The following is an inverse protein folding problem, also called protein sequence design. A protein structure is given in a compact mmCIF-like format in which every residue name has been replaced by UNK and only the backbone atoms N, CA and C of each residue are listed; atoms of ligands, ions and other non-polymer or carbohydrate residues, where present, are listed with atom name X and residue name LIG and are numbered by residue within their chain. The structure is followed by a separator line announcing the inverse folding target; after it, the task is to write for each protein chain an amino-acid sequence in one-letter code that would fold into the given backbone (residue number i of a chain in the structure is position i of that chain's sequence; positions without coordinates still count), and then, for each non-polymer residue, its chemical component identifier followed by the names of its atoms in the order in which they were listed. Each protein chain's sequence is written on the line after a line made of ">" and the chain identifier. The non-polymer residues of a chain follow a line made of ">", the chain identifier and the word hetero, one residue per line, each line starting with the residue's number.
data_IF_430017983071
#
_entry.id   IF_430017983071
#
_cell.length_a   1.000
_cell.length_b   1.000
_cell.length_c   1.000
_cell.angle_alpha   90.00
_cell.angle_beta   90.00
_cell.angle_gamma   90.00
#
_symmetry.space_group_name_H-M   'P 1'
#
loop_
_entity.id
_entity.type
_entity.pdbx_description
1 polymer ?
#
# COMPACT_ATOMS: atom_id res chain seq x y z
N UNK A 1 4.33 8.09 36.13
CA UNK A 1 4.90 6.13 35.13
C UNK A 1 3.69 6.22 34.91
N UNK A 2 2.65 5.75 34.05
CA UNK A 2 1.96 5.21 34.03
C UNK A 2 2.10 3.64 33.44
N UNK A 3 2.23 2.89 34.79
CA UNK A 3 1.75 1.41 34.61
C UNK A 3 0.36 1.04 34.27
N UNK A 4 0.30 1.07 33.39
CA UNK A 4 -0.80 0.41 31.91
C UNK A 4 -0.31 -1.39 32.42
N UNK A 5 -0.95 -2.22 32.97
CA UNK A 5 -1.58 -3.45 32.34
C UNK A 5 -1.63 -3.89 31.49
N UNK A 6 -1.11 -3.76 30.15
CA UNK A 6 -1.78 -4.81 29.37
C UNK A 6 -1.84 -5.80 28.99
N UNK A 7 -2.90 -6.31 30.03
CA UNK A 7 -3.17 -7.69 30.50
C UNK A 7 -2.69 -8.30 29.26
N UNK A 8 -1.95 -9.68 29.00
CA UNK A 8 -1.22 -10.18 27.73
C UNK A 8 -2.46 -10.47 26.92
N UNK A 9 -3.54 -11.86 27.60
CA UNK A 9 -4.51 -11.88 27.23
C UNK A 9 -5.58 -11.25 26.05
N UNK A 10 -5.38 -9.90 26.34
CA UNK A 10 -6.37 -8.76 25.55
C UNK A 10 -5.33 -9.03 24.06
N UNK A 11 -3.80 -8.19 24.08
CA UNK A 11 -3.14 -8.19 23.20
C UNK A 11 -3.30 -9.52 22.29
N UNK A 12 -3.02 -10.71 22.93
CA UNK A 12 -3.23 -12.07 21.98
C UNK A 12 -4.70 -12.13 21.17
N UNK A 13 -5.74 -11.91 22.07
CA UNK A 13 -6.98 -11.61 21.30
C UNK A 13 -7.10 -11.11 19.93
N UNK A 14 -6.59 -9.40 20.12
CA UNK A 14 -6.89 -8.70 19.12
C UNK A 14 -6.07 -9.00 18.16
N UNK A 15 -4.44 -9.55 18.54
CA UNK A 15 -3.51 -9.57 17.39
C UNK A 15 -4.11 -10.56 16.20
N UNK A 16 -4.87 -11.73 17.27
CA UNK A 16 -5.13 -13.19 16.38
C UNK A 16 -6.31 -12.91 15.51
N UNK A 17 -7.37 -11.82 16.06
CA UNK A 17 -8.55 -11.28 15.27
C UNK A 17 -7.96 -10.38 14.22
N UNK A 18 -6.87 -9.73 14.08
CA UNK A 18 -6.21 -8.83 13.10
C UNK A 18 -4.93 -9.30 12.04
N UNK A 19 -5.37 -10.33 12.43
CA UNK A 19 -4.02 -11.59 11.90
C UNK A 19 -3.47 -11.53 10.32
N UNK A 20 -4.75 -11.55 10.13
CA UNK A 20 -4.93 -11.32 8.57
C UNK A 20 -4.25 -9.77 7.84
N UNK A 21 -4.36 -8.90 8.81
CA UNK A 21 -4.23 -7.43 8.46
C UNK A 21 -2.77 -7.63 8.42
N UNK A 22 -2.27 -8.30 10.09
CA UNK A 22 -1.00 -7.81 10.36
C UNK A 22 0.05 -8.95 9.42
N UNK A 23 -0.13 -10.03 9.03
CA UNK A 23 0.82 -11.10 7.64
C UNK A 23 0.72 -9.98 6.80
N UNK A 24 -0.25 -9.84 6.31
CA UNK A 24 -0.33 -8.76 4.75
C UNK A 24 0.86 -7.58 4.65
N UNK A 25 0.22 -7.02 5.96
CA UNK A 25 1.75 -5.26 6.29
C UNK A 25 2.75 -5.90 6.35
N UNK A 26 3.29 -7.11 7.12
CA UNK A 26 4.60 -7.86 7.01
C UNK A 26 5.35 -8.19 6.00
N UNK A 27 4.58 -9.12 4.52
CA UNK A 27 4.47 -9.21 3.77
C UNK A 27 4.69 -8.06 2.87
N UNK A 28 4.28 -6.97 2.63
CA UNK A 28 4.17 -5.74 1.89
C UNK A 28 5.86 -5.18 2.49
N UNK A 29 6.40 -4.69 3.79
CA UNK A 29 7.08 -4.13 3.94
C UNK A 29 8.80 -5.41 4.10
N UNK A 30 8.29 -6.82 4.09
CA UNK A 30 9.63 -7.44 3.73
C UNK A 30 9.66 -7.74 2.32
N UNK A 31 9.10 -7.21 1.55
CA UNK A 31 8.97 -8.01 0.41
C UNK A 31 10.24 -7.60 -1.01
N UNK A 32 10.86 -8.62 -1.20
CA UNK A 32 12.36 -8.15 -1.34
C UNK A 32 12.32 -8.65 -3.29
N UNK A 33 11.49 -8.83 -3.62
CA UNK A 33 11.54 -9.12 -5.43
C UNK A 33 10.94 -8.50 -6.37
N UNK A 34 11.41 -8.30 -7.59
CA UNK A 34 10.24 -7.30 -8.60
C UNK A 34 9.90 -8.80 -10.13
N UNK A 35 9.65 -9.62 -9.21
CA UNK A 35 9.49 -11.23 -9.90
C UNK A 35 7.81 -10.73 -9.97
N UNK A 36 7.13 -10.66 -11.31
CA UNK A 36 6.16 -11.05 -11.45
C UNK A 36 4.92 -12.01 -10.78
N UNK A 37 5.33 -13.38 -10.72
CA UNK A 37 4.64 -14.30 -10.08
C UNK A 37 4.57 -14.07 -8.58
N UNK A 38 5.81 -13.36 -7.74
CA UNK A 38 5.91 -13.02 -6.36
C UNK A 38 4.68 -12.00 -6.12
N UNK A 39 4.71 -11.32 -6.96
CA UNK A 39 3.86 -10.42 -6.84
C UNK A 39 2.48 -10.69 -7.03
N UNK A 40 2.25 -10.95 -8.12
CA UNK A 40 0.81 -12.18 -8.54
C UNK A 40 0.53 -12.99 -6.87
N UNK A 41 1.23 -13.43 -6.16
CA UNK A 41 1.06 -14.29 -5.27
C UNK A 41 0.47 -12.84 -4.32
N UNK A 42 1.00 -11.96 -3.90
CA UNK A 42 0.76 -11.00 -3.21
C UNK A 42 -0.38 -10.47 -2.99
N UNK A 43 -0.72 -10.43 -3.97
CA UNK A 43 -1.99 -10.08 -5.24
C UNK A 43 -2.46 -10.40 -4.17
N UNK A 44 -3.32 -12.23 -4.96
CA UNK A 44 -3.98 -12.62 -4.50
C UNK A 44 -4.16 -12.65 -3.33
N UNK A 45 -3.30 -13.33 -2.50
CA UNK A 45 -3.69 -13.06 -1.01
C UNK A 45 -4.47 -11.61 -0.21
N UNK A 46 -3.65 -10.33 -0.53
CA UNK A 46 -4.26 -9.37 -0.42
C UNK A 46 -6.20 -9.43 -0.90
N UNK A 47 -6.24 -9.91 -2.24
CA UNK A 47 -7.66 -10.08 -2.93
C UNK A 47 -8.58 -11.09 -2.12
N UNK A 48 -7.77 -11.99 -1.60
CA UNK A 48 -8.77 -13.16 -0.54
C UNK A 48 -8.87 -12.63 1.02
N UNK A 49 -7.72 -12.38 1.58
CA UNK A 49 -7.90 -12.34 2.62
C UNK A 49 -8.61 -10.46 2.78
N UNK A 50 -8.87 -9.88 1.95
CA UNK A 50 -9.29 -8.26 2.50
C UNK A 50 -10.44 -7.75 1.71
N UNK A 51 -10.01 -8.14 0.30
CA UNK A 51 -11.62 -7.68 -0.48
C UNK A 51 -12.71 -8.70 -1.14
N UNK A 52 -12.20 -9.91 -0.72
CA UNK A 52 -13.48 -10.60 -1.04
C UNK A 52 -14.03 -11.13 0.24
N UNK A 53 -13.42 -10.82 0.79
CA UNK A 53 -13.59 -10.56 2.98
C UNK A 53 -14.82 -9.48 3.11
N UNK A 54 -14.30 -8.33 2.24
CA UNK A 54 -15.09 -7.37 2.68
C UNK A 54 -14.25 -6.62 3.84
N UNK A 55 -12.94 -6.76 4.09
CA UNK A 55 -12.53 -6.61 5.85
C UNK A 55 -11.88 -4.97 5.59
N UNK A 56 -11.37 -4.79 4.15
CA UNK A 56 -10.46 -3.51 3.46
C UNK A 56 -10.98 -2.86 2.50
N UNK A 57 -11.46 -1.65 2.09
CA UNK A 57 -11.24 -1.24 1.13
C UNK A 57 -9.96 -1.41 0.16
N UNK A 58 -10.12 -1.30 -1.17
CA UNK A 58 -8.81 -1.27 -2.23
C UNK A 58 -8.34 0.22 -2.96
N UNK A 59 -9.46 1.28 -2.21
CA UNK A 59 -8.56 2.53 -2.16
C UNK A 59 -7.64 2.77 -1.32
N UNK A 60 -8.46 2.31 -0.04
CA UNK A 60 -7.52 2.37 1.28
C UNK A 60 -5.69 1.52 1.02
N UNK A 61 -5.81 0.24 0.47
CA UNK A 61 -4.94 -0.55 0.15
C UNK A 61 -3.81 0.25 -0.81
N UNK A 62 -4.27 1.05 -1.91
CA UNK A 62 -3.80 1.47 -2.96
C UNK A 62 -3.03 2.33 -1.84
N UNK A 63 -3.60 3.35 -0.90
CA UNK A 63 -2.79 4.39 -0.10
C UNK A 63 -1.88 3.64 0.18
N UNK A 64 -2.02 2.51 1.48
CA UNK A 64 -0.91 2.02 2.26
C UNK A 64 -0.12 1.86 1.64
N UNK A 65 -0.17 1.12 0.41
CA UNK A 65 0.77 0.60 -0.65
C UNK A 65 1.90 1.64 -1.18
N UNK A 66 1.25 2.75 -1.78
CA UNK A 66 2.21 3.64 -2.25
C UNK A 66 3.10 4.45 -1.37
N UNK A 67 2.62 4.60 0.28
CA UNK A 67 2.85 5.48 1.10
C UNK A 67 4.25 4.56 2.16
N UNK A 68 4.40 3.51 1.26
CA UNK A 68 5.29 2.30 1.83
C UNK A 68 6.63 2.99 0.78
N UNK A 69 6.33 3.42 -0.44
CA UNK A 69 7.38 4.05 -1.37
C UNK A 69 8.54 5.31 -0.55
N UNK A 70 8.57 5.65 0.03
CA UNK A 70 9.09 6.79 0.75
C UNK A 70 9.96 6.13 1.50
N UNK A 71 9.46 4.73 2.04
CA UNK A 71 10.75 4.19 2.69
C UNK A 71 11.33 3.02 2.55
N UNK A 72 11.01 2.56 1.65
CA UNK A 72 11.31 1.16 0.90
C UNK A 72 11.37 1.46 -0.35
N UNK A 73 12.61 2.28 -0.42
CA UNK A 73 12.57 2.61 -2.21
C UNK A 73 13.15 1.76 -3.79
N UNK A 74 13.61 0.80 -2.62
CA UNK A 74 14.93 -0.53 -3.40
C UNK A 74 13.65 -0.63 -4.98
N UNK A 75 12.60 -1.70 -4.12
CA UNK A 75 11.24 -2.52 -4.92
C UNK A 75 10.15 -1.62 -5.29
N UNK A 76 10.52 0.07 -5.20
CA UNK A 76 9.56 0.89 -5.75
C UNK A 76 8.61 0.29 -6.87
N UNK A 77 8.62 -0.05 -8.26
CA UNK A 77 8.16 -1.13 -9.40
C UNK A 77 7.20 -1.97 -8.80
N UNK A 78 7.38 -2.95 -7.82
CA UNK A 78 6.80 -3.87 -7.34
C UNK A 78 5.89 -3.02 -6.54
N UNK A 79 5.60 -2.63 -5.78
CA UNK A 79 4.50 -1.19 -4.77
C UNK A 79 4.11 -1.06 -5.67
N UNK A 80 4.42 -0.10 -7.15
CA UNK A 80 3.71 0.38 -7.94
C UNK A 80 2.54 -0.72 -8.92
N UNK A 81 3.64 -1.76 -9.15
CA UNK A 81 2.87 -2.59 -9.86
C UNK A 81 1.42 -3.43 -8.82
N UNK A 82 1.90 -3.29 -7.66
CA UNK A 82 0.48 -3.94 -6.82
C UNK A 82 -0.64 -3.06 -7.25
N UNK A 83 -0.31 -1.13 -6.37
CA UNK A 83 -1.22 -0.52 -6.96
C UNK A 83 -1.98 0.02 -8.30
N UNK A 84 -1.17 -0.72 -9.44
CA UNK A 84 -2.38 -0.55 -10.60
C UNK A 84 -3.12 -1.79 -10.83
N UNK A 85 -2.35 -3.00 -10.23
CA UNK A 85 -3.41 -4.02 -10.40
C UNK A 85 -4.48 -3.70 -9.83
N UNK A 86 -4.57 -3.14 -8.41
CA UNK A 86 -5.61 -3.21 -7.35
C UNK A 86 -6.60 -1.48 -7.74
N UNK A 87 -5.87 -0.75 -8.65
CA UNK A 87 -6.43 0.42 -9.21
C UNK A 87 -7.38 -0.06 -10.30
N UNK A 88 -6.87 -1.01 -11.17
CA UNK A 88 -7.44 -1.10 -12.66
C UNK A 88 -8.86 -2.24 -12.51
N UNK A 89 -8.53 -3.41 -11.61
CA UNK A 89 -9.19 -4.10 -11.07
C UNK A 89 -10.64 -3.76 -10.23
N UNK A 90 -10.54 -2.76 -9.46
CA UNK A 90 -11.42 -2.12 -8.50
C UNK A 90 -11.52 -0.67 -9.10
N UNK A 91 -11.48 -0.29 -10.37
CA UNK A 91 -11.46 1.18 -10.82
C UNK A 91 -11.15 2.28 -9.89
N UNK A 92 -10.00 1.88 -9.11
CA UNK A 92 -10.18 3.45 -8.31
C UNK A 92 -9.26 4.82 -9.00
N UNK A 93 -10.13 5.84 -9.27
CA UNK A 93 -9.64 6.78 -9.56
C UNK A 93 -8.83 8.02 -8.60
N UNK A 94 -9.49 7.71 -7.46
CA UNK A 94 -9.12 8.88 -6.91
C UNK A 94 -8.27 7.99 -5.50
N UNK A 95 -7.47 8.85 -4.86
CA UNK A 95 -6.88 8.39 -3.57
C UNK A 95 -6.39 9.65 -2.97
N UNK A 96 -6.88 9.66 -1.47
CA UNK A 96 -6.03 10.94 -0.57
C UNK A 96 -5.49 10.46 0.52
N UNK A 97 -4.55 11.31 0.51
CA UNK A 97 -3.51 11.08 1.77
C UNK A 97 -2.55 10.77 1.60
N UNK A 98 -2.15 10.44 0.07
CA UNK A 98 -0.60 9.66 -0.47
C UNK A 98 0.13 10.49 -0.67
N UNK A 99 1.66 10.54 0.03
CA UNK A 99 2.72 10.83 -0.27
C UNK A 99 2.34 11.78 -1.71
N UNK A 100 3.01 12.80 -1.99
CA UNK A 100 3.05 13.17 -3.69
C UNK A 100 3.68 12.74 -3.94
N UNK A 101 5.17 12.72 -3.79
CA UNK A 101 6.55 11.79 -4.76
C UNK A 101 5.61 10.23 -4.94
N UNK A 102 5.15 9.42 -4.09
CA UNK A 102 4.30 8.42 -4.31
C UNK A 102 3.80 8.36 -5.64
N UNK A 103 2.50 9.27 -5.22
CA UNK A 103 1.47 9.33 -6.71
C UNK A 103 2.03 10.18 -7.78
N UNK A 104 3.68 11.02 -7.91
CA UNK A 104 3.97 11.16 -8.64
C UNK A 104 4.42 10.48 -9.61
N UNK A 105 5.94 9.46 -8.55
CA UNK A 105 6.09 8.49 -9.28
C UNK A 105 5.26 7.40 -9.94
N UNK A 106 3.99 6.88 -9.64
CA UNK A 106 2.92 6.41 -10.27
C UNK A 106 2.42 6.85 -11.58
N UNK A 107 1.69 8.38 -11.55
CA UNK A 107 1.78 8.88 -12.55
C UNK A 107 3.18 8.84 -13.79
N UNK A 108 4.33 9.18 -13.55
CA UNK A 108 5.53 8.43 -14.29
C UNK A 108 5.34 7.48 -14.88
N UNK A 109 4.99 6.26 -14.08
CA UNK A 109 5.43 5.09 -14.61
C UNK A 109 4.57 4.60 -15.79
N UNK A 110 2.70 5.07 -15.33
CA UNK A 110 1.60 4.52 -15.71
C UNK A 110 1.19 5.56 -16.81
N UNK A 111 1.42 6.53 -16.55
CA UNK A 111 -0.03 8.05 -17.23
C UNK A 111 -1.12 8.26 -16.24
N UNK A 112 -1.47 7.37 -15.35
CA UNK A 112 -2.47 7.70 -14.59
C UNK A 112 -2.72 8.32 -13.08
N UNK A 113 -3.32 9.70 -13.44
CA UNK A 113 -3.55 10.23 -11.90
C UNK A 113 -4.47 9.64 -10.91
N UNK A 114 -4.11 9.20 -9.93
CA UNK A 114 -4.85 9.16 -8.87
C UNK A 114 -5.30 9.88 -7.81
N UNK A 115 -5.97 10.72 -8.01
CA UNK A 115 -6.88 12.22 -7.77
C UNK A 115 -5.93 13.62 -7.90
N UNK A 116 -6.44 14.71 -7.41
CA UNK A 116 -5.92 15.96 -7.36
C UNK A 116 -4.43 15.66 -7.20
N UNK A 117 -3.37 16.27 -7.90
CA UNK A 117 -2.30 16.57 -7.66
C UNK A 117 -1.94 18.14 -7.59
N UNK A 118 -2.05 18.86 -6.90
CA UNK A 118 -2.15 19.95 -6.73
C UNK A 118 -0.90 21.06 -7.03
N UNK A 119 0.30 19.97 -7.10
CA UNK A 119 1.82 20.43 -7.14
C UNK A 119 2.64 19.78 -8.47
N UNK A 120 1.95 19.29 -9.52
CA UNK A 120 3.37 19.01 -10.54
C UNK A 120 3.71 19.89 -10.79
N UNK A 121 3.62 21.29 -10.59
CA UNK A 121 4.86 22.01 -10.77
C UNK A 121 6.29 21.97 -9.90
N UNK A 122 6.11 21.99 -8.51
CA UNK A 122 7.13 21.98 -7.79
C UNK A 122 8.26 20.87 -8.05
N UNK A 123 7.70 19.34 -8.28
CA UNK A 123 8.25 18.59 -8.45
C UNK A 123 9.29 18.69 -9.80
N UNK A 124 8.32 19.61 -11.12
CA UNK A 124 9.66 19.82 -12.46
C UNK A 124 10.84 20.27 -11.68
N UNK A 125 10.86 20.75 -10.47
CA UNK A 125 12.08 22.19 -10.43
C UNK A 125 12.92 21.39 -9.44
N UNK A 126 12.98 20.06 -9.09
CA UNK A 126 14.21 19.87 -8.57
C UNK A 126 14.54 18.89 -9.00
N UNK A 127 14.74 18.75 -9.92
CA UNK A 127 16.09 17.85 -11.55
C UNK A 127 17.07 19.12 -11.68
N UNK A 128 17.91 19.58 -10.85
CA UNK A 128 19.05 20.12 -11.02
C UNK A 128 19.98 19.41 -10.56
#
# INVERSE_FOLDING_TARGET
>A
MSDQDVHPIKYSEWRSKYKYYIDIFNALYQMKTEKEEELNSIYKNIKTELFDSNKYPPRNMIRDILNIIPFKNRYTKSYLSLAKLISDEYHVKTVNNVSDVSKFMFYKEYGIKLGDFDNFEKYKSKNL
#
